data_IF_684315922476
#
_entry.id   IF_684315922476
#
_cell.length_a   1.000
_cell.length_b   1.000
_cell.length_c   1.000
_cell.angle_alpha   90.00
_cell.angle_beta   90.00
_cell.angle_gamma   90.00
#
_symmetry.space_group_name_H-M   'P 1'
#
loop_
_entity.id
_entity.type
_entity.pdbx_description
1 polymer ?
#
# COMPACT_ATOMS: atom_id res chain seq x y z
N UNK A 1 -42.65 -13.69 6.73
CA UNK A 1 -43.01 -13.61 8.00
C UNK A 1 -41.43 -13.63 8.42
N UNK A 2 -40.94 -15.33 8.20
CA UNK A 2 -39.64 -14.97 9.05
C UNK A 2 -38.83 -14.87 8.68
N UNK A 3 -38.70 -14.09 6.79
CA UNK A 3 -37.54 -13.24 6.31
C UNK A 3 -37.24 -11.82 6.82
N UNK A 4 -39.23 -11.41 7.65
CA UNK A 4 -38.62 -9.92 7.90
C UNK A 4 -38.60 -9.77 9.10
N UNK A 5 -38.70 -11.07 10.39
CA UNK A 5 -38.49 -10.94 11.03
C UNK A 5 -36.98 -11.16 11.21
N UNK A 6 -36.11 -11.82 10.87
CA UNK A 6 -34.60 -12.09 10.64
C UNK A 6 -34.23 -10.70 10.55
N UNK A 7 -34.59 -10.40 9.18
CA UNK A 7 -34.04 -8.76 9.04
C UNK A 7 -34.07 -7.61 9.62
N UNK A 8 -35.26 -7.98 10.25
CA UNK A 8 -35.43 -6.46 11.63
C UNK A 8 -35.08 -6.63 13.05
N UNK A 9 -35.38 -7.85 13.44
CA UNK A 9 -35.28 -8.39 14.73
C UNK A 9 -33.78 -8.97 15.13
N UNK A 10 -32.88 -9.22 13.79
CA UNK A 10 -32.09 -10.02 13.79
C UNK A 10 -30.66 -9.11 13.11
N UNK A 11 -30.88 -8.86 12.21
CA UNK A 11 -29.91 -7.91 11.38
C UNK A 11 -29.47 -6.44 11.56
N UNK A 12 -30.94 -5.91 11.35
CA UNK A 12 -31.49 -4.26 11.71
C UNK A 12 -31.05 -4.15 13.24
N UNK A 13 -31.54 -5.20 14.01
CA UNK A 13 -31.09 -4.55 15.42
C UNK A 13 -29.84 -5.15 15.97
N UNK A 14 -28.72 -6.06 15.38
CA UNK A 14 -27.48 -5.81 15.28
C UNK A 14 -26.85 -4.75 15.23
N UNK A 15 -27.23 -4.40 13.68
CA UNK A 15 -26.48 -2.88 12.98
C UNK A 15 -26.43 -1.74 14.55
N UNK A 16 -28.17 -1.42 14.66
CA UNK A 16 -28.57 -0.87 15.58
C UNK A 16 -27.24 -0.46 16.67
N UNK A 17 -27.43 -1.67 17.64
CA UNK A 17 -26.49 -1.74 18.83
C UNK A 17 -25.22 -1.67 18.60
N UNK A 18 -24.76 -2.17 17.44
CA UNK A 18 -23.21 -1.59 17.09
C UNK A 18 -23.03 -0.39 17.34
N UNK A 19 -24.11 0.64 16.16
CA UNK A 19 -24.01 2.07 15.91
C UNK A 19 -24.35 2.70 17.01
N UNK A 20 -25.36 2.08 17.95
CA UNK A 20 -25.65 3.14 19.36
C UNK A 20 -24.46 2.94 20.28
N UNK A 21 -23.43 2.55 20.28
CA UNK A 21 -22.32 2.10 21.11
C UNK A 21 -20.95 3.24 19.93
N UNK A 22 -20.98 3.22 19.37
CA UNK A 22 -19.73 3.52 18.23
C UNK A 22 -20.51 3.98 16.88
N UNK A 23 -20.99 5.20 16.91
CA UNK A 23 -21.30 5.79 15.80
C UNK A 23 -20.70 5.75 14.77
N UNK A 24 -21.39 5.02 13.67
CA UNK A 24 -20.67 4.77 11.90
C UNK A 24 -19.82 3.57 12.25
N UNK A 25 -19.90 2.76 13.11
CA UNK A 25 -19.18 1.74 13.56
C UNK A 25 -19.53 0.27 12.30
N UNK A 26 -20.68 0.28 11.71
CA UNK A 26 -21.60 -1.02 10.98
C UNK A 26 -20.47 -0.36 9.82
N UNK A 27 -20.53 0.81 9.37
CA UNK A 27 -20.26 1.33 7.95
C UNK A 27 -18.82 0.95 7.72
N UNK A 28 -17.82 1.13 8.84
CA UNK A 28 -16.72 1.02 9.01
C UNK A 28 -16.31 0.03 9.15
N UNK A 29 -16.82 -1.44 9.30
CA UNK A 29 -16.51 -2.72 9.49
C UNK A 29 -17.33 -3.15 7.79
N UNK A 30 -18.20 -2.74 7.53
CA UNK A 30 -18.43 -3.51 6.52
C UNK A 30 -17.44 -2.92 5.34
N UNK A 31 -16.78 -1.59 4.79
CA UNK A 31 -15.81 -0.96 4.24
C UNK A 31 -14.91 -1.75 4.68
N UNK A 32 -14.16 -2.00 5.83
CA UNK A 32 -13.09 -3.05 6.16
C UNK A 32 -13.14 -4.54 5.45
N UNK A 33 -14.49 -5.35 5.61
CA UNK A 33 -14.83 -6.73 5.15
C UNK A 33 -14.77 -6.61 3.23
N UNK A 34 -14.96 -5.43 3.03
CA UNK A 34 -15.26 -5.26 1.40
C UNK A 34 -13.44 -5.10 0.88
N UNK A 35 -12.86 -4.48 1.60
CA UNK A 35 -11.40 -4.95 1.72
C UNK A 35 -10.50 -5.99 1.47
N UNK A 36 -11.21 -6.71 2.70
CA UNK A 36 -10.75 -7.66 3.06
C UNK A 36 -11.28 -9.24 1.77
N UNK A 37 -12.24 -8.78 1.18
CA UNK A 37 -13.17 -9.82 0.30
C UNK A 37 -11.86 -9.72 -0.99
N UNK A 38 -11.51 -8.24 -0.77
CA UNK A 38 -10.85 -8.43 -2.70
C UNK A 38 -9.13 -8.50 -2.60
N UNK A 39 -8.64 -8.51 -1.00
CA UNK A 39 -7.41 -9.02 -0.61
C UNK A 39 -7.52 -10.39 -1.09
N UNK A 40 -8.48 -11.47 -0.25
CA UNK A 40 -8.57 -12.89 -0.44
C UNK A 40 -9.20 -13.12 -2.03
N UNK A 41 -9.56 -12.42 -2.86
CA UNK A 41 -9.58 -12.54 -4.74
C UNK A 41 -7.99 -12.91 -4.83
N UNK A 42 -7.62 -11.04 -4.66
CA UNK A 42 -5.78 -11.33 -5.26
C UNK A 42 -5.13 -12.32 -4.73
N UNK A 43 -5.23 -13.29 -3.91
CA UNK A 43 -4.55 -13.69 -3.26
C UNK A 43 -4.88 -15.22 -3.79
N UNK A 44 -6.34 -15.99 -3.94
CA UNK A 44 -6.22 -16.69 -4.48
C UNK A 44 -6.18 -16.39 -6.08
N UNK A 45 -6.26 -15.63 -6.84
CA UNK A 45 -5.93 -15.06 -8.39
C UNK A 45 -4.15 -15.62 -8.93
N UNK A 46 -3.64 -15.18 -7.93
CA UNK A 46 -1.56 -15.28 -7.25
C UNK A 46 -1.34 -16.39 -7.26
N UNK A 47 -2.55 -17.54 -5.99
CA UNK A 47 -1.82 -18.37 -5.67
C UNK A 47 -2.56 -19.51 -6.81
N UNK A 48 -3.64 -19.79 -7.95
CA UNK A 48 -3.82 -20.09 -8.60
C UNK A 48 -2.75 -20.47 -9.44
N UNK A 49 -2.42 -19.34 -9.74
CA UNK A 49 -1.62 -18.93 -10.94
C UNK A 49 -0.05 -19.66 -10.90
N UNK A 50 0.46 -19.10 -9.59
CA UNK A 50 1.49 -19.94 -8.78
C UNK A 50 1.55 -21.78 -8.89
N UNK A 51 0.56 -22.00 -8.59
CA UNK A 51 -0.02 -23.61 -8.69
C UNK A 51 0.52 -23.95 -10.58
N UNK A 52 -0.63 -23.05 -11.28
CA UNK A 52 -0.15 -23.61 -12.79
C UNK A 52 0.77 -23.49 -13.51
N UNK A 53 1.47 -22.37 -12.63
CA UNK A 53 2.92 -22.07 -13.18
C UNK A 53 4.12 -22.63 -12.27
N UNK A 54 3.73 -24.12 -11.64
CA UNK A 54 4.64 -25.01 -10.56
C UNK A 54 5.79 -23.64 -9.73
N UNK A 55 5.46 -22.76 -9.18
CA UNK A 55 6.42 -22.00 -8.57
C UNK A 55 6.95 -23.18 -7.07
N UNK A 56 7.79 -22.70 -6.94
CA UNK A 56 8.65 -23.44 -5.56
C UNK A 56 7.55 -23.60 -4.65
N UNK A 57 7.75 -24.64 -3.38
CA UNK A 57 6.50 -24.43 -2.52
C UNK A 57 6.46 -23.27 -1.82
N UNK A 58 7.48 -22.92 -1.51
CA UNK A 58 8.01 -21.47 -0.40
C UNK A 58 7.30 -20.23 -0.92
N UNK A 59 7.14 -19.86 -2.54
CA UNK A 59 5.89 -19.24 -3.05
C UNK A 59 4.89 -18.98 -2.69
N UNK A 60 4.39 -20.62 -3.02
CA UNK A 60 2.92 -20.80 -2.60
C UNK A 60 2.31 -21.08 -1.55
N UNK A 61 3.10 -20.95 -0.10
CA UNK A 61 2.92 -20.94 1.04
C UNK A 61 3.16 -19.16 1.81
N UNK A 62 3.74 -18.35 1.03
CA UNK A 62 3.56 -16.65 0.94
C UNK A 62 2.22 -16.27 0.50
N UNK A 63 1.66 -16.86 -0.93
CA UNK A 63 0.77 -16.64 -1.60
C UNK A 63 -0.17 -17.47 -1.11
N UNK A 64 -0.27 -17.96 -0.06
CA UNK A 64 -1.35 -18.46 0.48
C UNK A 64 -2.54 -17.84 1.77
N UNK A 65 -1.39 -16.74 2.24
CA UNK A 65 -1.77 -16.07 3.30
C UNK A 65 -2.36 -14.63 2.63
N UNK A 66 -3.51 -14.48 3.35
CA UNK A 66 -4.47 -13.28 3.08
C UNK A 66 -3.76 -12.15 3.19
N UNK A 67 -3.14 -11.51 4.31
CA UNK A 67 -2.39 -10.58 5.29
C UNK A 67 -1.30 -10.54 4.06
N UNK A 68 -0.48 -11.16 3.89
CA UNK A 68 0.41 -11.31 2.62
C UNK A 68 0.19 -10.41 1.26
N UNK A 69 -1.32 -9.78 1.34
CA UNK A 69 -1.67 -9.70 -0.22
C UNK A 69 -1.34 -7.98 0.27
N UNK A 70 -1.63 -6.77 -0.71
CA UNK A 70 -1.88 -5.62 -0.52
C UNK A 70 -3.43 -5.41 -0.67
N UNK A 71 -3.73 -4.39 0.23
CA UNK A 71 -5.15 -3.42 0.00
C UNK A 71 -5.18 -2.78 -1.92
N UNK A 72 -6.40 -3.66 -2.41
CA UNK A 72 -6.48 -2.21 -3.49
C UNK A 72 -7.57 -1.88 -3.64
N UNK A 73 -7.53 -0.94 -3.53
CA UNK A 73 -9.00 0.68 -3.31
C UNK A 73 -8.95 1.05 -4.49
N UNK A 74 -10.35 0.76 -4.88
CA UNK A 74 -10.80 1.77 -6.19
C UNK A 74 -10.53 3.08 -5.77
N UNK A 75 -9.96 3.65 -7.19
CA UNK A 75 -9.64 5.87 -7.36
C UNK A 75 -10.94 6.29 -7.15
N UNK A 76 -11.25 7.15 -7.12
CA UNK A 76 -12.35 8.48 -6.77
C UNK A 76 -13.49 7.57 -8.22
N UNK A 77 -12.60 7.68 -9.33
CA UNK A 77 -12.93 7.50 -11.11
C UNK A 77 -13.83 5.95 -11.17
N UNK A 78 -13.32 5.37 -10.86
CA UNK A 78 -13.46 3.67 -10.21
C UNK A 78 -12.43 2.91 -11.27
N UNK A 79 -11.61 3.66 -11.78
CA UNK A 79 -11.11 3.05 -13.29
C UNK A 79 -9.76 2.59 -12.97
N UNK A 80 -9.21 2.67 -11.81
CA UNK A 80 -8.12 2.16 -11.26
C UNK A 80 -8.20 1.86 -9.97
N UNK A 81 -7.22 0.73 -9.54
CA UNK A 81 -7.33 -0.04 -7.83
C UNK A 81 -5.69 0.81 -7.53
N UNK A 82 -6.55 1.53 -6.45
CA UNK A 82 -4.61 2.19 -5.88
C UNK A 82 -3.92 0.56 -5.20
N UNK A 83 -3.17 0.56 -5.03
CA UNK A 83 -1.88 -0.53 -4.40
C UNK A 83 -1.37 0.46 -3.21
N UNK A 84 -2.13 0.59 -2.16
CA UNK A 84 -2.16 0.71 -0.46
C UNK A 84 -0.21 -0.23 -0.32
N UNK A 85 0.54 0.42 0.73
CA UNK A 85 2.07 -0.15 1.04
C UNK A 85 1.86 -1.02 2.24
N UNK A 86 1.89 -1.76 2.68
CA UNK A 86 2.20 -2.85 3.89
C UNK A 86 3.24 -2.45 4.66
N UNK A 87 3.09 -1.36 5.77
CA UNK A 87 4.18 -0.71 5.87
C UNK A 87 5.14 -2.17 6.68
N UNK A 88 4.39 -3.46 7.26
CA UNK A 88 5.37 -4.38 7.94
C UNK A 88 5.93 -5.35 6.56
N UNK A 89 6.16 -5.01 5.25
CA UNK A 89 6.46 -5.48 4.45
C UNK A 89 7.52 -5.09 3.77
N UNK A 90 8.95 -5.72 3.65
CA UNK A 90 9.74 -5.58 3.15
C UNK A 90 9.79 -4.71 1.55
N UNK A 91 10.69 -4.18 1.08
CA UNK A 91 10.72 -3.16 -0.13
C UNK A 91 11.12 -4.61 -1.23
N UNK A 92 11.78 -5.63 -0.99
CA UNK A 92 12.41 -6.80 -1.75
C UNK A 92 10.79 -7.58 -1.92
N UNK A 93 10.05 -7.79 -0.84
CA UNK A 93 9.06 -8.49 -1.23
C UNK A 93 7.94 -7.56 -2.07
N UNK A 94 7.81 -6.18 -1.76
CA UNK A 94 6.87 -5.53 -2.69
C UNK A 94 7.48 -5.14 -4.28
N UNK A 95 8.71 -5.64 -4.35
CA UNK A 95 9.18 -5.61 -5.73
C UNK A 95 8.79 -7.07 -6.14
N UNK A 96 8.88 -7.89 -5.78
CA UNK A 96 8.85 -9.69 -6.08
C UNK A 96 7.18 -9.47 -6.63
N UNK A 97 6.07 -8.91 -5.46
CA UNK A 97 4.90 -9.00 -6.00
C UNK A 97 4.68 -8.14 -6.96
N UNK A 98 5.33 -7.18 -7.30
CA UNK A 98 4.92 -6.59 -8.72
C UNK A 98 5.73 -7.23 -9.99
N UNK A 99 6.47 -7.84 -9.75
CA UNK A 99 7.12 -8.97 -10.45
C UNK A 99 6.18 -10.13 -10.76
N UNK A 100 5.12 -10.63 -10.12
CA UNK A 100 4.68 -11.55 -10.06
C UNK A 100 3.35 -11.11 -10.63
N UNK A 101 2.88 -9.75 -10.46
CA UNK A 101 1.81 -9.33 -11.24
C UNK A 101 1.60 -8.98 -12.52
N UNK A 102 3.39 -8.72 -12.98
CA UNK A 102 3.64 -8.72 -14.51
C UNK A 102 4.07 -9.28 -15.26
N UNK A 103 4.41 -10.97 -14.23
CA UNK A 103 4.42 -12.15 -15.46
C UNK A 103 3.07 -12.59 -15.38
N UNK A 104 1.90 -12.48 -14.25
CA UNK A 104 0.42 -12.57 -14.95
C UNK A 104 -0.14 -12.32 -16.09
N UNK A 105 -0.12 -10.73 -16.27
CA UNK A 105 -0.42 -9.84 -17.05
C UNK A 105 0.61 -10.79 -18.55
N UNK A 106 1.34 -10.78 -18.43
CA UNK A 106 2.30 -11.20 -19.68
C UNK A 106 1.94 -12.45 -19.99
N UNK A 107 1.77 -13.73 -19.21
CA UNK A 107 0.71 -14.71 -18.99
C UNK A 107 -0.32 -15.21 -19.82
N UNK A 108 -1.16 -14.42 -18.90
CA UNK A 108 -3.31 -13.71 -19.40
C UNK A 108 -2.99 -12.88 -21.57
N UNK A 109 -2.00 -11.86 -21.65
CA UNK A 109 -1.99 -11.71 -22.79
C UNK A 109 -1.63 -12.85 -23.77
N UNK A 110 -0.56 -13.07 -23.35
CA UNK A 110 0.25 -14.77 -24.21
C UNK A 110 -0.97 -15.50 -23.84
N UNK A 111 -2.16 -16.17 -23.76
CA UNK A 111 -2.99 -17.21 -23.74
C UNK A 111 -4.07 -16.20 -24.66
N UNK A 112 -4.13 -14.89 -24.70
CA UNK A 112 -4.57 -14.12 -25.31
C UNK A 112 -6.34 -14.15 -24.56
N UNK A 113 -6.24 -14.34 -23.44
CA UNK A 113 -7.30 -13.98 -22.24
C UNK A 113 -7.57 -12.44 -22.31
N UNK A 114 -8.69 -12.05 -22.96
CA UNK A 114 -9.24 -10.80 -22.71
C UNK A 114 -9.71 -10.89 -21.20
N UNK A 115 -9.09 -10.35 -20.01
CA UNK A 115 -9.74 -9.75 -19.17
C UNK A 115 -9.91 -8.18 -18.73
N UNK A 116 -11.01 -8.18 -18.77
CA UNK A 116 -11.47 -6.55 -18.39
C UNK A 116 -10.93 -6.68 -16.75
N UNK A 117 -9.87 -6.82 -16.45
CA UNK A 117 -8.88 -6.08 -15.29
C UNK A 117 -8.80 -4.98 -15.13
N UNK A 118 -9.56 -4.70 -14.29
CA UNK A 118 -8.92 -2.96 -13.42
C UNK A 118 -7.28 -2.77 -13.54
N UNK A 119 -6.80 -1.87 -14.16
CA UNK A 119 -5.49 -1.70 -14.23
C UNK A 119 -5.24 -1.37 -12.55
N UNK A 120 -3.72 -1.50 -11.64
CA UNK A 120 -3.77 -1.20 -10.76
C UNK A 120 -2.09 -0.53 -10.26
N UNK A 121 -2.42 0.52 -10.45
CA UNK A 121 -1.69 1.56 -10.05
C UNK A 121 -1.06 1.75 -8.63
N UNK A 122 0.69 2.25 -8.92
CA UNK A 122 1.49 2.44 -7.35
C UNK A 122 1.54 3.72 -7.51
N UNK A 123 1.05 4.62 -6.40
CA UNK A 123 1.07 5.89 -6.12
C UNK A 123 2.64 6.16 -6.05
N UNK A 124 3.13 7.30 -6.47
CA UNK A 124 4.93 7.84 -6.35
C UNK A 124 5.07 8.19 -4.86
N UNK A 125 3.70 8.63 -4.03
CA UNK A 125 4.05 8.76 -2.92
C UNK A 125 3.08 7.54 -2.06
N UNK A 126 3.87 6.75 -0.98
CA UNK A 126 3.30 5.56 -0.61
C UNK A 126 1.95 5.64 -0.10
N UNK A 127 1.08 5.13 -0.03
CA UNK A 127 -0.05 5.45 1.30
C UNK A 127 -0.24 3.88 2.32
N UNK A 128 -0.32 4.17 3.21
CA UNK A 128 0.06 3.08 4.27
C UNK A 128 -1.53 2.47 4.20
N UNK A 129 -1.12 1.16 4.10
CA UNK A 129 -2.51 -0.06 4.23
C UNK A 129 -3.36 0.78 5.96
N UNK A 130 -4.44 0.60 5.76
CA UNK A 130 -5.45 0.31 7.20
C UNK A 130 -5.06 -1.09 7.86
N UNK A 131 -4.29 -2.35 6.91
CA UNK A 131 -4.23 -3.32 7.80
C UNK A 131 -3.08 -3.29 8.34
N UNK A 132 -2.73 -2.89 9.75
CA UNK A 132 -1.50 -3.16 10.38
C UNK A 132 -0.78 -4.21 10.93
N UNK A 133 -2.08 -5.48 11.08
CA UNK A 133 -1.57 -6.72 11.10
C UNK A 133 -1.12 -7.23 10.24
N UNK A 134 0.65 -7.61 10.74
CA UNK A 134 1.30 -8.82 9.76
C UNK A 134 0.58 -9.94 9.94
N UNK A 135 1.39 -10.73 8.85
CA UNK A 135 0.81 -12.44 8.32
C UNK A 135 1.74 -13.31 9.31
N UNK A 136 1.37 -13.77 9.88
CA UNK A 136 2.80 -14.68 10.78
C UNK A 136 3.12 -16.08 10.33
N UNK A 137 4.61 -16.41 10.68
CA UNK A 137 5.04 -17.33 10.20
C UNK A 137 5.46 -17.48 8.41
N UNK A 138 5.99 -16.20 8.49
CA UNK A 138 6.66 -15.89 7.04
C UNK A 138 8.18 -15.68 6.91
N UNK A 139 8.99 -15.89 5.98
CA UNK A 139 10.20 -15.83 6.08
C UNK A 139 10.85 -14.43 6.40
N UNK A 140 12.07 -14.30 6.85
CA UNK A 140 12.60 -13.21 7.46
C UNK A 140 12.45 -12.18 6.70
N UNK A 141 13.22 -12.37 5.56
CA UNK A 141 13.33 -11.00 4.45
C UNK A 141 11.92 -10.57 3.77
N UNK A 142 10.98 -11.31 4.25
CA UNK A 142 9.07 -10.80 3.81
C UNK A 142 8.99 -9.38 4.66
N UNK A 143 9.71 -9.46 6.13
CA UNK A 143 9.20 -8.65 7.03
C UNK A 143 10.53 -6.92 6.59
N UNK A 144 9.39 -5.90 6.50
CA UNK A 144 10.03 -4.56 6.50
C UNK A 144 11.60 -5.10 8.00
N UNK A 145 13.15 -4.59 7.36
CA UNK A 145 13.97 -4.52 8.77
C UNK A 145 13.54 -3.36 9.55
N UNK A 146 13.19 -2.51 9.19
CA UNK A 146 12.91 -1.42 10.08
C UNK A 146 11.51 -1.45 11.15
N UNK A 147 10.45 -2.38 10.68
CA UNK A 147 9.58 -2.85 10.76
C UNK A 147 9.88 -3.71 12.10
N UNK A 148 10.68 -4.76 11.91
CA UNK A 148 10.81 -6.00 12.48
C UNK A 148 11.57 -5.56 13.74
N UNK A 149 12.81 -4.64 13.16
CA UNK A 149 13.77 -4.12 14.28
C UNK A 149 13.59 -3.41 15.71
N UNK A 150 12.31 -2.99 15.16
CA UNK A 150 10.80 -1.99 16.72
C UNK A 150 9.73 -3.07 17.55
N UNK A 151 9.87 -4.36 16.89
CA UNK A 151 9.45 -5.48 17.39
C UNK A 151 9.82 -5.78 19.25
N UNK A 152 9.02 -5.94 20.04
CA UNK A 152 9.41 -6.92 21.52
C UNK A 152 9.97 -8.33 20.53
N UNK A 153 10.92 -9.17 21.70
CA UNK A 153 11.35 -10.43 21.30
C UNK A 153 10.09 -11.35 21.19
N UNK A 154 9.49 -10.95 22.29
CA UNK A 154 8.50 -12.31 22.02
C UNK A 154 7.93 -12.38 20.93
N UNK A 155 7.55 -10.80 20.55
CA UNK A 155 6.41 -10.40 19.32
C UNK A 155 7.21 -11.18 18.24
N UNK A 156 8.92 -10.72 17.35
CA UNK A 156 9.98 -11.23 16.69
C UNK A 156 9.98 -12.89 16.30
N UNK A 157 9.45 -13.68 17.69
CA UNK A 157 9.29 -15.05 17.48
C UNK A 157 7.67 -15.61 17.18
N UNK A 158 6.41 -15.00 17.83
CA UNK A 158 5.74 -15.37 16.83
C UNK A 158 5.15 -14.87 15.59
N UNK A 159 5.31 -13.52 15.21
CA UNK A 159 5.58 -13.54 13.86
C UNK A 159 6.10 -13.76 12.84
N UNK A 160 7.62 -13.89 13.43
CA UNK A 160 8.39 -14.38 12.21
C UNK A 160 8.61 -15.40 12.15
N UNK A 161 9.07 -15.96 11.15
CA UNK A 161 10.02 -17.82 10.73
C UNK A 161 11.62 -17.02 10.93
N UNK A 162 12.26 -17.19 11.75
CA UNK A 162 13.65 -17.18 11.81
C UNK A 162 14.35 -17.58 10.90
N UNK A 163 13.70 -18.94 10.11
CA UNK A 163 14.81 -20.35 10.29
C UNK A 163 14.87 -20.25 8.57
N UNK A 164 14.04 -19.19 7.79
CA UNK A 164 13.43 -19.12 6.27
C UNK A 164 13.86 -17.71 5.65
N UNK A 165 14.35 -18.20 4.75
CA UNK A 165 14.27 -16.70 3.77
C UNK A 165 13.65 -16.98 2.25
N UNK A 166 12.76 -16.88 1.55
CA UNK A 166 12.65 -16.58 -0.14
C UNK A 166 12.95 -15.81 -1.07
N UNK A 167 13.66 -14.42 -0.65
CA UNK A 167 13.90 -13.83 -1.77
C UNK A 167 15.07 -13.81 -2.25
N UNK A 168 16.10 -13.20 -3.63
CA UNK A 168 16.94 -13.30 -3.83
C UNK A 168 17.42 -11.60 -3.46
N UNK A 169 18.64 -11.33 -3.42
CA UNK A 169 18.92 -9.92 -3.21
C UNK A 169 18.42 -9.16 -4.17
N UNK A 170 18.68 -9.49 -5.42
CA UNK A 170 17.97 -8.91 -6.77
C UNK A 170 17.31 -10.13 -6.87
N UNK A 171 15.79 -9.37 -7.34
CA UNK A 171 14.60 -9.92 -7.29
C UNK A 171 14.22 -9.95 -8.94
N UNK A 172 15.11 -9.37 -9.38
CA UNK A 172 14.89 -9.87 -11.05
C UNK A 172 14.94 -11.14 -11.24
N UNK A 173 16.24 -11.68 -10.35
CA UNK A 173 16.32 -13.53 -10.81
C UNK A 173 15.41 -13.84 -10.92
N UNK A 174 14.04 -13.93 -10.22
CA UNK A 174 12.97 -14.72 -9.96
C UNK A 174 12.51 -14.93 -10.98
N UNK A 175 11.40 -15.69 -11.29
CA UNK A 175 10.39 -15.81 -12.03
C UNK A 175 10.29 -15.79 -13.65
N UNK A 176 12.14 -15.55 -14.13
CA UNK A 176 12.52 -15.75 -15.52
C UNK A 176 12.11 -16.75 -16.70
N UNK A 177 11.96 -17.11 -17.37
CA UNK A 177 11.11 -18.17 -18.02
C UNK A 177 11.90 -18.88 -18.37
N UNK A 178 13.63 -19.24 -18.28
CA UNK A 178 14.41 -20.14 -17.92
C UNK A 178 14.34 -19.71 -16.25
N UNK A 179 13.82 -20.08 -15.20
CA UNK A 179 13.93 -20.65 -14.10
C UNK A 179 15.68 -20.55 -13.70
N UNK A 180 16.32 -20.02 -12.75
CA UNK A 180 17.65 -20.09 -12.09
C UNK A 180 17.49 -21.70 -11.28
N UNK A 181 19.05 -22.06 -11.78
CA UNK A 181 19.35 -23.44 -10.93
C UNK A 181 18.81 -23.26 -9.18
N UNK A 182 19.40 -21.46 -9.02
CA UNK A 182 19.00 -21.27 -7.64
C UNK A 182 17.82 -21.49 -7.33
N UNK A 183 17.22 -21.22 -7.70
CA UNK A 183 15.44 -20.91 -7.36
C UNK A 183 14.64 -22.17 -7.54
N UNK A 184 15.23 -23.67 -8.22
CA UNK A 184 14.83 -24.76 -7.69
C UNK A 184 15.25 -25.44 -6.87
N UNK A 185 16.58 -24.57 -5.70
CA UNK A 185 16.72 -25.52 -4.59
C UNK A 185 15.50 -25.26 -3.48
N UNK A 186 15.97 -26.30 -2.84
CA UNK A 186 14.87 -26.94 -1.79
C UNK A 186 14.94 -25.70 -0.85
N UNK A 187 13.80 -25.66 -0.26
CA UNK A 187 13.73 -24.10 1.27
C UNK A 187 14.99 -24.10 1.81
N UNK A 188 15.62 -25.30 2.91
CA UNK A 188 16.36 -25.07 3.51
C UNK A 188 17.84 -25.14 2.83
N UNK A 189 18.36 -25.52 1.73
CA UNK A 189 19.61 -25.32 0.82
C UNK A 189 19.13 -23.88 0.36
N UNK A 190 18.29 -23.34 -0.14
CA UNK A 190 18.12 -21.75 -0.01
C UNK A 190 18.32 -20.89 0.66
N UNK A 191 17.87 -20.81 2.05
CA UNK A 191 18.00 -20.64 3.25
C UNK A 191 19.41 -20.41 3.56
N UNK A 192 19.69 -21.74 3.37
CA UNK A 192 21.52 -21.93 3.99
C UNK A 192 22.80 -20.93 3.08
N UNK A 193 21.97 -20.78 1.81
CA UNK A 193 22.88 -20.03 0.86
C UNK A 193 22.75 -18.19 1.04
N UNK A 194 21.38 -17.86 1.74
CA UNK A 194 21.04 -16.23 1.83
C UNK A 194 21.08 -15.86 3.06
N UNK A 195 20.61 -17.03 3.98
CA UNK A 195 20.31 -16.61 5.32
C UNK A 195 21.64 -15.70 5.96
N UNK A 196 22.95 -15.65 5.92
CA UNK A 196 23.72 -14.33 6.50
C UNK A 196 23.80 -13.01 5.91
N UNK A 197 23.25 -13.09 4.43
CA UNK A 197 22.75 -11.88 3.95
C UNK A 197 21.74 -11.51 4.47
N UNK A 198 20.82 -11.74 4.29
CA UNK A 198 20.08 -11.42 4.43
C UNK A 198 19.88 -10.74 6.00
N UNK A 199 19.36 -11.96 6.84
CA UNK A 199 19.98 -11.71 8.53
C UNK A 199 20.68 -10.65 9.08
N UNK A 200 21.70 -9.66 8.07
CA UNK A 200 22.12 -8.81 8.72
C UNK A 200 21.41 -7.44 8.82
N UNK A 201 20.88 -7.38 8.12
CA UNK A 201 19.43 -5.98 8.70
C UNK A 201 18.67 -6.63 9.56
N UNK A 202 18.53 -7.32 10.22
CA UNK A 202 17.69 -7.69 11.12
C UNK A 202 18.47 -8.18 12.76
N UNK A 203 18.13 -7.15 13.85
CA UNK A 203 18.34 -7.51 15.10
C UNK A 203 17.61 -8.88 15.65
N UNK A 204 18.11 -9.64 15.56
CA UNK A 204 17.80 -10.99 15.44
C UNK A 204 18.34 -11.18 16.99
N UNK A 205 18.31 -11.24 18.17
CA UNK A 205 18.56 -11.99 19.25
C UNK A 205 18.65 -13.42 19.27
N UNK A 206 19.70 -13.66 20.58
CA UNK A 206 20.25 -15.02 20.64
C UNK A 206 18.84 -16.00 21.73
N UNK A 207 18.23 -17.10 20.98
CA UNK A 207 17.20 -17.49 21.76
C UNK A 207 17.32 -17.87 22.82
N UNK A 208 18.94 -18.35 23.24
CA UNK A 208 19.20 -18.64 24.79
C UNK A 208 18.83 -17.34 26.23
N UNK A 209 18.04 -16.44 25.73
CA UNK A 209 17.86 -15.55 26.79
C UNK A 209 16.42 -15.41 27.18
N UNK A 210 15.84 -16.08 26.64
CA UNK A 210 14.12 -16.55 27.03
C UNK A 210 14.05 -17.91 27.49
N UNK A 211 14.81 -18.88 28.10
CA UNK A 211 14.57 -20.20 29.14
C UNK A 211 14.36 -19.78 30.35
N UNK A 212 13.26 -19.03 30.31
CA UNK A 212 12.01 -19.15 31.59
C UNK A 212 10.54 -18.91 31.25
N UNK A 213 9.94 -19.17 30.62
CA UNK A 213 8.38 -19.53 30.13
C UNK A 213 8.24 -20.55 29.65
N UNK A 214 7.52 -21.58 30.43
CA UNK A 214 6.63 -22.38 30.18
C UNK A 214 5.37 -22.63 29.42
N UNK A 215 5.90 -22.62 27.81
CA UNK A 215 4.77 -22.91 27.17
C UNK A 215 4.26 -23.96 26.34
N UNK A 216 2.99 -24.94 27.31
CA UNK A 216 2.65 -25.84 26.96
C UNK A 216 2.19 -26.02 25.13
N UNK A 217 2.73 -26.74 24.89
CA UNK A 217 2.31 -27.61 23.05
C UNK A 217 0.68 -27.63 23.43
N UNK A 218 -0.28 -26.62 22.87
CA UNK A 218 -1.47 -26.80 23.18
C UNK A 218 -2.25 -26.33 22.12
N UNK A 219 -1.40 -26.98 20.49
CA UNK A 219 -2.44 -26.51 19.23
C UNK A 219 -3.80 -26.79 19.68
N UNK A 220 -4.55 -25.54 19.61
CA UNK A 220 -6.58 -25.90 19.73
C UNK A 220 -6.68 -24.79 18.34
N UNK A 221 -6.75 -25.78 17.44
CA UNK A 221 -7.46 -24.94 16.29
C UNK A 221 -8.48 -23.90 16.74
N UNK A 222 -8.59 -22.86 16.53
CA UNK A 222 -9.66 -22.15 16.71
C UNK A 222 -9.93 -21.97 15.50
N UNK A 223 -11.45 -22.92 15.20
CA UNK A 223 -12.55 -22.44 14.05
C UNK A 223 -12.68 -20.85 14.34
N UNK A 224 -12.84 -20.07 13.30
CA UNK A 224 -13.50 -18.60 13.48
C UNK A 224 -14.58 -18.57 12.49
N UNK A 225 -15.37 -19.19 13.43
CA UNK A 225 -17.17 -18.98 13.19
C UNK A 225 -17.26 -17.10 12.71
N UNK A 226 -17.10 -17.07 11.70
CA UNK A 226 -17.06 -15.81 11.05
C UNK A 226 -18.65 -15.58 10.12
N UNK A 227 -19.80 -15.12 11.09
CA UNK A 227 -20.72 -15.24 10.44
C UNK A 227 -21.48 -14.69 9.33
N UNK A 228 -21.43 -15.87 8.30
CA UNK A 228 -22.48 -15.19 7.32
C UNK A 228 -23.32 -14.34 7.24
N UNK A 229 -23.37 -13.40 7.27
CA UNK A 229 -24.32 -12.54 6.63
C UNK A 229 -24.14 -12.27 4.49
N UNK A 230 -24.90 -13.18 4.16
CA UNK A 230 -24.85 -12.90 2.90
C UNK A 230 -25.58 -11.54 2.49
N UNK A 231 -25.46 -10.78 1.88
CA UNK A 231 -25.18 -9.73 1.33
C UNK A 231 -25.21 -9.01 0.23
N UNK A 232 -25.53 -9.66 -0.78
CA UNK A 232 -25.18 -9.04 -2.48
C UNK A 232 -26.06 -7.95 -2.08
N UNK A 233 -24.66 -6.24 -2.33
CA UNK A 233 -25.05 -5.64 -2.11
C UNK A 233 -24.71 -4.38 -3.19
N UNK A 234 -25.06 -4.51 -4.66
CA UNK A 234 -24.66 -3.48 -6.02
C UNK A 234 -24.74 -2.41 -5.93
N UNK A 235 -23.84 -1.72 -5.44
CA UNK A 235 -23.80 0.06 -5.73
C UNK A 235 -23.71 0.13 -6.87
N UNK A 236 -24.60 0.96 -7.25
CA UNK A 236 -25.22 1.55 -8.72
C UNK A 236 -24.78 3.36 -8.55
N UNK A 237 -23.82 3.83 -8.24
CA UNK A 237 -23.64 5.13 -9.40
C UNK A 237 -22.16 6.11 -9.08
N UNK A 238 -21.73 6.27 -9.95
CA UNK A 238 -20.51 7.30 -9.73
C UNK A 238 -20.64 8.47 -10.78
N UNK A 239 -21.24 9.16 -10.56
CA UNK A 239 -20.92 10.64 -11.44
C UNK A 239 -19.45 11.04 -11.51
N UNK A 240 -18.68 10.79 -12.56
CA UNK A 240 -17.26 11.33 -12.61
C UNK A 240 -17.37 12.72 -13.18
N UNK A 241 -17.06 13.87 -12.54
CA UNK A 241 -15.73 14.68 -12.43
C UNK A 241 -14.78 14.14 -12.80
N UNK A 242 -13.92 14.54 -14.25
CA UNK A 242 -12.66 14.48 -14.79
C UNK A 242 -11.73 15.13 -13.46
N UNK A 243 -10.89 14.34 -13.23
CA UNK A 243 -9.49 15.52 -12.89
C UNK A 243 -8.41 14.77 -12.83
N UNK A 244 -7.52 15.66 -14.15
CA UNK A 244 -6.33 14.53 -14.36
C UNK A 244 -5.35 14.34 -13.12
N UNK A 245 -5.55 12.88 -13.09
CA UNK A 245 -4.79 11.91 -11.96
C UNK A 245 -3.84 11.44 -12.13
N UNK A 246 -3.64 11.72 -13.47
CA UNK A 246 -1.87 10.39 -14.26
C UNK A 246 -1.09 10.24 -13.86
N UNK A 247 -0.38 11.83 -13.19
CA UNK A 247 1.35 12.31 -12.83
C UNK A 247 1.07 11.79 -11.29
N UNK A 248 0.46 11.41 -10.74
CA UNK A 248 0.45 10.70 -9.09
C UNK A 248 0.81 9.30 -8.92
N UNK A 249 0.98 8.71 -9.89
CA UNK A 249 1.07 7.17 -10.54
C UNK A 249 2.53 6.64 -11.22
N UNK A 250 2.95 5.52 -10.72
CA UNK A 250 3.85 5.09 -11.78
C UNK A 250 2.89 4.20 -12.84
N UNK A 251 3.98 4.07 -14.17
CA UNK A 251 3.43 3.11 -15.30
C UNK A 251 3.22 1.84 -15.14
N UNK A 252 2.33 1.27 -15.71
CA UNK A 252 2.09 -0.26 -15.77
C UNK A 252 3.48 -0.90 -15.64
N UNK A 253 4.03 -1.99 -14.38
CA UNK A 253 5.32 -2.34 -13.65
C UNK A 253 6.45 -1.76 -13.66
N UNK A 254 6.47 -0.32 -13.52
CA UNK A 254 7.48 0.37 -13.34
C UNK A 254 6.76 1.00 -11.32
N UNK A 255 7.90 1.24 -10.59
CA UNK A 255 8.02 1.52 -9.38
C UNK A 255 9.00 2.35 -8.95
N UNK A 256 9.59 2.78 -10.17
CA UNK A 256 10.89 3.89 -9.71
C UNK A 256 11.97 3.81 -8.98
N UNK A 257 12.02 4.64 -7.91
CA UNK A 257 13.22 4.13 -6.42
C UNK A 257 11.91 4.02 -5.28
N UNK A 258 10.67 3.85 -5.31
CA UNK A 258 9.86 3.77 -4.31
C UNK A 258 10.19 2.41 -3.65
N UNK A 259 11.12 1.59 -3.87
CA UNK A 259 11.52 0.34 -3.28
C UNK A 259 12.89 0.11 -2.90
N UNK A 260 13.67 1.21 -3.25
CA UNK A 260 15.32 1.07 -2.95
C UNK A 260 15.67 1.33 -1.23
N UNK A 261 14.63 1.98 -0.90
CA UNK A 261 14.64 2.06 0.60
C UNK A 261 13.57 1.50 1.02
N UNK A 262 13.61 1.23 2.76
CA UNK A 262 12.72 1.09 3.18
C UNK A 262 11.55 1.80 4.38
N UNK A 263 10.72 0.82 4.31
CA UNK A 263 9.49 2.02 4.06
C UNK A 263 9.40 2.58 5.94
N UNK A 264 9.70 3.95 6.46
CA UNK A 264 9.97 4.24 7.33
C UNK A 264 11.48 4.48 7.59
N UNK A 265 12.49 4.20 6.88
CA UNK A 265 13.75 4.45 7.30
C UNK A 265 13.90 6.18 7.32
N UNK A 266 14.12 7.00 7.54
CA UNK A 266 14.49 8.37 7.99
C UNK A 266 15.62 9.02 6.86
N UNK A 267 15.29 9.63 6.05
CA UNK A 267 15.86 10.59 4.37
C UNK A 267 17.02 11.69 5.40
N UNK A 268 18.33 10.84 5.74
CA UNK A 268 19.19 11.71 6.01
C UNK A 268 20.12 12.23 5.08
N UNK A 269 19.63 13.23 4.57
CA UNK A 269 20.56 14.61 4.09
C UNK A 269 19.43 15.04 2.43
N UNK A 270 18.93 16.44 2.82
CA UNK A 270 19.19 17.32 1.59
C UNK A 270 19.64 18.50 2.43
N UNK A 271 20.96 18.82 3.24
CA UNK A 271 21.28 20.22 3.32
C UNK A 271 22.00 20.87 1.91
N UNK A 272 20.91 21.17 1.37
CA UNK A 272 21.43 22.09 -0.26
C UNK A 272 21.65 23.51 0.64
N UNK A 273 22.97 23.37 0.43
CA UNK A 273 24.36 24.30 0.55
C UNK A 273 23.93 25.26 -0.42
N UNK A 274 23.18 26.39 -0.35
CA UNK A 274 22.66 27.44 -1.28
C UNK A 274 24.02 28.37 -1.53
N UNK A 275 25.15 27.83 -2.12
CA UNK A 275 25.79 28.95 -2.81
C UNK A 275 25.53 29.99 -4.14
N UNK A 276 25.18 30.94 -3.45
CA UNK A 276 24.70 32.21 -4.38
C UNK A 276 26.02 32.17 -4.91
N UNK A 277 26.43 31.93 -6.26
CA UNK A 277 27.18 32.79 -7.25
C UNK A 277 26.56 33.05 -8.62
N UNK A 278 26.18 34.03 -8.12
CA UNK A 278 25.59 35.20 -9.49
C UNK A 278 26.90 36.53 -9.78
N UNK A 279 27.76 35.51 -10.65
CA UNK A 279 28.43 36.96 -11.17
C UNK A 279 28.28 36.81 -12.98
N UNK A 280 27.54 37.79 -13.55
CA UNK A 280 27.03 37.97 -14.18
C UNK A 280 27.12 39.73 -15.25
N UNK A 281 28.67 40.02 -15.30
CA UNK A 281 29.00 41.48 -15.70
C UNK A 281 28.41 41.52 -17.30
N UNK A 282 27.36 41.93 -18.30
CA UNK A 282 27.79 42.63 -19.48
C UNK A 282 26.75 43.46 -19.69
N UNK A 283 27.04 45.11 -19.37
CA UNK A 283 26.43 46.20 -20.18
C UNK A 283 25.88 45.51 -21.33
N UNK A 284 24.57 46.65 -21.83
CA UNK A 284 24.22 47.14 -22.94
C UNK A 284 23.53 49.14 -22.65
N UNK A 285 24.69 50.08 -23.19
CA UNK A 285 24.31 51.13 -23.18
C UNK A 285 23.15 51.40 -24.25
N UNK A 286 22.16 52.17 -23.70
CA UNK A 286 21.39 53.08 -24.90
C UNK A 286 20.63 54.75 -24.18
N UNK A 287 21.43 55.34 -24.75
CA UNK A 287 21.13 56.72 -24.47
C UNK A 287 19.39 57.33 -24.76
N UNK A 288 19.35 58.78 -24.55
CA UNK A 288 18.17 59.23 -25.13
C UNK A 288 16.74 59.31 -24.54
N UNK A 289 16.06 60.44 -23.96
CA UNK A 289 16.12 61.59 -24.08
C UNK A 289 15.38 62.40 -22.65
N UNK A 290 16.06 63.45 -22.68
CA UNK A 290 15.24 64.88 -21.30
C UNK A 290 13.82 64.95 -21.52
N UNK A 291 13.68 64.88 -20.28
CA UNK A 291 12.18 65.91 -19.89
C UNK A 291 11.93 66.55 -18.63
N UNK A 292 12.55 67.48 -18.09
CA UNK A 292 12.53 68.39 -16.82
C UNK A 292 10.67 68.64 -16.79
N UNK A 293 9.96 68.47 -15.46
CA UNK A 293 9.24 69.29 -15.36
C UNK A 293 8.55 68.93 -13.93
N UNK A 294 9.53 69.65 -13.07
CA UNK A 294 8.82 70.06 -11.85
C UNK A 294 7.03 70.54 -11.75
N UNK A 295 6.56 70.19 -10.77
CA UNK A 295 5.85 70.83 -10.08
C UNK A 295 4.46 70.41 -9.19
N UNK A 296 4.27 70.21 -7.95
CA UNK A 296 3.24 70.91 -7.04
C UNK A 296 1.78 69.70 -6.68
N UNK A 297 2.12 69.08 -5.77
CA UNK A 297 1.54 69.13 -4.29
C UNK A 297 -0.20 69.47 -4.79
N UNK A 298 -0.77 68.90 -4.38
CA UNK A 298 -2.18 68.98 -4.44
C UNK A 298 -3.07 67.78 -3.75
N UNK A 299 -3.06 67.83 -1.77
CA UNK A 299 -4.11 67.22 -0.50
C UNK A 299 -5.06 67.41 -1.50
N UNK A 300 -5.95 66.77 -1.77
CA UNK A 300 -7.55 66.97 -1.06
C UNK A 300 -8.69 65.65 -1.07
N UNK A 301 -9.15 65.57 0.25
CA UNK A 301 -10.63 64.75 1.34
C UNK A 301 -11.48 64.14 0.21
N UNK A 302 -11.87 63.21 1.37
CA UNK A 302 -12.66 62.83 1.79
C UNK A 302 -14.19 62.43 0.83
N UNK A 303 -14.65 61.20 0.70
CA UNK A 303 -15.57 61.04 0.94
C UNK A 303 -16.43 59.82 0.99
N UNK A 304 -16.89 59.22 2.25
CA UNK A 304 -17.92 58.34 2.48
C UNK A 304 -19.25 58.25 1.80
N UNK A 305 -20.26 58.01 1.19
CA UNK A 305 -21.19 57.75 0.70
C UNK A 305 -22.16 55.96 0.90
N UNK A 306 -22.91 56.26 2.20
CA UNK A 306 -23.85 55.09 2.08
C UNK A 306 -25.11 55.30 1.70
N UNK A 307 -25.57 54.56 0.59
CA UNK A 307 -27.11 54.44 0.49
C UNK A 307 -27.44 53.13 0.24
N UNK A 308 -28.12 53.11 1.17
CA UNK A 308 -29.81 51.48 1.33
C UNK A 308 -30.28 52.23 0.20
N UNK A 309 -31.09 51.12 -0.47
CA UNK A 309 -32.48 51.40 -1.43
C UNK A 309 -33.04 49.62 -1.49
N UNK A 310 -34.62 49.73 -0.82
CA UNK A 310 -35.38 48.92 -1.26
C UNK A 310 -36.13 48.64 -2.31
N UNK A 311 -37.08 47.68 -3.09
CA UNK A 311 -37.96 47.71 -3.55
C UNK A 311 -37.76 46.47 -4.80
N UNK A 312 -38.42 45.58 -4.24
CA UNK A 312 -39.75 44.99 -4.55
C UNK A 312 -40.52 45.73 -5.81
N UNK A 313 -41.07 44.71 -6.66
CA UNK A 313 -42.12 44.46 -7.26
C UNK A 313 -42.30 43.55 -8.68
N UNK A 314 -42.84 42.49 -8.55
CA UNK A 314 -42.95 41.99 -10.21
C UNK A 314 -43.02 40.52 -9.90
#
# INVERSE_FOLDING_TARGET
>A
TRAYDHFVHYLMAQRYKKDSKDPGRHAKDVKRQHVLKSRERLRNARYEWAVAAKLPVRFRRLLSQTNAHSDDEKTSNGKAKIIKTLVYRSSVANKWFRLLDSKMEESERAMGIKTQKTPRYLPKVPIASEFLTPPKQLPLDYYNPVYFNKLQPLEKLKIVNTGEVIFFPDVKRHLLARRDSEEKLGAREFTKRYFTECSQRYKLEDPSEFEDSDVGNGLKHVDDDEAEADGDVIDLECSSAGSDEEDAYFGGGEFGDLYEREFGEEDEGSEDDMRSDDSYTSSQEFDDDAFEGEDKDGDIYMAKGKGKGKGKVG
#
